data_IF_274354515153
#
_entry.id   IF_274354515153
#
_cell.length_a   1.000
_cell.length_b   1.000
_cell.length_c   1.000
_cell.angle_alpha   90.00
_cell.angle_beta   90.00
_cell.angle_gamma   90.00
#
_symmetry.space_group_name_H-M   'P 1'
#
loop_
_entity.id
_entity.type
_entity.pdbx_description
1 polymer ?
#
# COMPACT_ATOMS: atom_id res chain seq x y z
N UNK A 1 -15.99 -8.40 -26.46
CA UNK A 1 -15.28 -8.18 -25.95
C UNK A 1 -14.78 -6.97 -25.09
N UNK A 2 -14.45 -6.88 -23.87
CA UNK A 2 -13.99 -5.95 -23.39
C UNK A 2 -12.33 -5.75 -22.97
N UNK A 3 -11.48 -5.22 -23.17
CA UNK A 3 -10.14 -5.06 -22.20
C UNK A 3 -10.19 -3.87 -21.70
N UNK A 4 -10.03 -4.04 -20.32
CA UNK A 4 -9.49 -3.82 -19.44
C UNK A 4 -7.67 -3.89 -18.69
N UNK A 5 -8.08 -2.33 -18.57
CA UNK A 5 -6.30 -1.89 -18.27
C UNK A 5 -6.17 -1.19 -17.17
N UNK A 6 -5.40 -1.62 -16.16
CA UNK A 6 -5.10 -0.90 -14.69
C UNK A 6 -3.34 -0.71 -14.61
N UNK A 7 -3.50 0.29 -14.11
CA UNK A 7 -2.26 1.24 -13.32
C UNK A 7 -1.95 1.78 -12.26
N UNK A 8 -1.21 1.48 -11.48
CA UNK A 8 -0.69 2.15 -10.47
C UNK A 8 0.44 3.18 -10.65
N UNK A 9 0.11 4.42 -11.05
CA UNK A 9 1.02 5.36 -10.83
C UNK A 9 1.36 6.32 -10.35
N UNK A 10 1.09 6.55 -8.88
CA UNK A 10 1.78 7.13 -8.36
C UNK A 10 1.02 6.86 -6.93
N UNK A 11 1.65 7.22 -5.92
CA UNK A 11 1.10 7.00 -4.39
C UNK A 11 -0.19 7.89 -4.17
N UNK A 12 -0.52 8.99 -4.66
CA UNK A 12 -1.82 9.29 -4.71
C UNK A 12 -2.15 10.50 -6.09
N UNK A 13 -3.48 10.60 -5.93
CA UNK A 13 -4.44 11.31 -7.26
C UNK A 13 -5.17 12.61 -6.69
N UNK A 14 -5.07 13.72 -6.74
CA UNK A 14 -5.74 14.89 -6.24
C UNK A 14 -7.31 14.72 -7.42
N UNK A 15 -8.15 13.45 -6.93
CA UNK A 15 -9.33 13.54 -7.85
C UNK A 15 -10.38 14.42 -7.49
N UNK A 16 -10.20 15.61 -6.40
CA UNK A 16 -10.89 16.82 -6.64
C UNK A 16 -10.38 18.11 -7.59
N UNK A 17 -9.38 18.36 -7.80
CA UNK A 17 -8.83 18.63 -8.85
C UNK A 17 -9.08 18.10 -10.14
N UNK A 18 -8.73 17.00 -10.22
CA UNK A 18 -8.88 16.53 -11.84
C UNK A 18 -10.35 16.58 -11.95
N UNK A 19 -11.42 16.17 -10.69
CA UNK A 19 -12.70 16.38 -11.20
C UNK A 19 -13.46 17.71 -12.11
N UNK A 20 -12.74 18.78 -11.48
CA UNK A 20 -12.71 19.72 -11.95
C UNK A 20 -12.12 20.20 -13.38
N UNK A 21 -11.04 19.55 -13.74
CA UNK A 21 -10.38 19.78 -15.27
C UNK A 21 -10.50 19.13 -16.22
N UNK A 22 -11.22 18.03 -15.93
CA UNK A 22 -11.35 16.82 -16.60
C UNK A 22 -12.92 16.70 -17.12
N UNK A 23 -12.55 17.01 -18.56
CA UNK A 23 -14.07 17.03 -19.60
C UNK A 23 -14.52 15.52 -20.12
N UNK A 24 -15.10 14.99 -19.73
CA UNK A 24 -15.95 13.61 -19.79
C UNK A 24 -17.49 13.17 -19.06
N UNK A 25 -18.09 12.65 -19.51
CA UNK A 25 -19.31 11.97 -18.87
C UNK A 25 -18.72 11.71 -17.05
N UNK A 26 -19.32 12.27 -16.22
CA UNK A 26 -18.55 11.69 -15.44
C UNK A 26 -20.05 10.78 -15.05
N UNK A 27 -20.09 9.71 -14.54
CA UNK A 27 -21.35 8.50 -14.06
C UNK A 27 -21.22 8.00 -13.01
N UNK A 28 -20.18 8.81 -11.68
CA UNK A 28 -20.25 8.57 -10.51
C UNK A 28 -19.39 9.21 -9.89
N UNK A 29 -19.13 9.48 -8.45
CA UNK A 29 -18.28 9.96 -8.47
C UNK A 29 -18.13 10.31 -6.40
N UNK A 30 -16.98 9.85 -5.80
CA UNK A 30 -17.18 9.93 -4.16
C UNK A 30 -15.38 10.85 -3.58
N UNK A 31 -15.28 10.52 -2.32
CA UNK A 31 -14.43 10.78 -1.36
C UNK A 31 -12.85 9.99 -2.19
N UNK A 32 -13.17 9.34 -2.92
CA UNK A 32 -12.29 8.30 -3.42
C UNK A 32 -11.94 7.84 -4.71
N UNK A 33 -13.13 8.03 -5.40
CA UNK A 33 -13.28 7.49 -6.75
C UNK A 33 -13.92 8.33 -7.62
N UNK A 34 -13.64 8.04 -9.35
CA UNK A 34 -14.37 9.22 -10.28
C UNK A 34 -14.23 8.48 -11.24
N UNK A 35 -15.53 7.71 -11.62
CA UNK A 35 -15.92 6.50 -12.67
C UNK A 35 -16.51 7.97 -14.07
N UNK A 36 -16.04 7.87 -15.04
CA UNK A 36 -16.61 8.31 -16.39
C UNK A 36 -16.40 7.33 -17.09
N UNK A 37 -17.52 7.89 -18.47
CA UNK A 37 -17.44 7.30 -19.47
C UNK A 37 -17.00 8.59 -20.60
N UNK A 38 -16.11 7.92 -21.29
CA UNK A 38 -15.08 8.51 -21.46
C UNK A 38 -15.27 8.94 -23.21
N UNK A 39 -15.55 8.08 -24.31
CA UNK A 39 -16.02 7.82 -25.34
C UNK A 39 -17.51 7.05 -25.24
N UNK A 40 -17.94 7.10 -26.25
CA UNK A 40 -19.12 5.73 -26.52
C UNK A 40 -18.58 4.05 -25.90
N UNK A 41 -18.97 3.40 -24.95
CA UNK A 41 -18.42 2.12 -24.56
C UNK A 41 -17.21 2.37 -23.79
N UNK A 42 -16.53 3.30 -23.79
CA UNK A 42 -14.83 3.30 -22.99
C UNK A 42 -15.33 4.16 -21.54
N UNK A 43 -14.62 3.44 -20.63
CA UNK A 43 -14.67 3.58 -19.37
C UNK A 43 -13.35 3.72 -18.48
N UNK A 44 -13.37 5.18 -18.24
CA UNK A 44 -12.22 5.78 -17.16
C UNK A 44 -13.06 5.47 -15.49
N UNK A 45 -11.94 4.61 -14.76
CA UNK A 45 -11.87 5.11 -13.53
C UNK A 45 -10.48 5.53 -12.46
N UNK A 46 -10.68 6.38 -11.86
CA UNK A 46 -9.58 6.74 -11.09
C UNK A 46 -9.82 6.55 -9.37
N UNK A 47 -8.85 6.22 -8.90
CA UNK A 47 -8.52 6.53 -7.37
C UNK A 47 -7.71 7.64 -7.01
N UNK A 48 -8.15 7.82 -5.66
CA UNK A 48 -7.35 8.90 -4.81
C UNK A 48 -5.78 8.48 -4.45
N UNK A 49 -5.83 6.90 -4.61
CA UNK A 49 -4.70 5.95 -4.04
C UNK A 49 -3.73 5.90 -5.28
N UNK A 50 -3.43 6.92 -6.48
CA UNK A 50 -2.59 6.62 -7.77
C UNK A 50 -3.18 5.60 -8.32
N UNK A 51 -4.14 4.93 -8.46
CA UNK A 51 -4.79 4.31 -9.52
C UNK A 51 -5.78 4.41 -10.69
N UNK A 52 -5.14 4.25 -11.88
CA UNK A 52 -6.13 4.76 -13.37
C UNK A 52 -6.42 3.08 -14.25
N UNK A 53 -7.72 3.04 -14.10
CA UNK A 53 -8.07 1.54 -14.92
C UNK A 53 -8.40 2.34 -16.13
N UNK A 54 -8.88 1.34 -17.35
CA UNK A 54 -8.98 1.70 -18.61
C UNK A 54 -10.15 0.57 -18.60
N UNK A 55 -11.56 0.82 -19.59
CA UNK A 55 -12.20 -0.20 -20.05
C UNK A 55 -12.47 0.03 -21.82
N UNK A 56 -11.52 -0.61 -22.41
CA UNK A 56 -12.15 -0.76 -23.89
C UNK A 56 -11.67 1.00 -24.72
N UNK A 57 -10.27 1.07 -24.01
CA UNK A 57 -9.14 1.70 -24.68
C UNK A 57 -8.01 1.57 -25.68
N UNK A 58 -7.77 2.23 -27.00
CA UNK A 58 -6.25 2.17 -27.29
C UNK A 58 -5.80 2.89 -26.24
N UNK A 59 -4.03 1.77 -26.65
CA UNK A 59 -2.96 2.32 -25.76
C UNK A 59 -2.48 3.91 -25.93
N UNK A 60 -2.39 4.56 -26.61
CA UNK A 60 -2.05 5.72 -27.54
C UNK A 60 -3.22 6.66 -26.27
N UNK A 61 -4.43 6.40 -26.46
CA UNK A 61 -5.27 7.24 -25.27
C UNK A 61 -5.13 7.55 -23.90
N UNK A 62 -4.96 5.93 -24.03
CA UNK A 62 -4.32 5.19 -22.31
C UNK A 62 -3.37 6.30 -21.76
N UNK A 63 -2.03 6.48 -22.96
CA UNK A 63 -0.52 7.04 -22.58
C UNK A 63 -1.03 8.46 -22.28
N UNK A 64 -2.00 9.37 -23.10
CA UNK A 64 -2.56 10.70 -23.27
C UNK A 64 -2.83 11.07 -21.57
N UNK A 65 -4.15 9.83 -21.68
CA UNK A 65 -5.13 10.13 -20.09
C UNK A 65 -3.90 10.37 -19.00
N UNK A 66 -3.13 9.31 -18.93
CA UNK A 66 -1.81 9.10 -17.53
C UNK A 66 -1.43 10.76 -17.96
N UNK A 67 -0.68 10.85 -18.80
CA UNK A 67 -0.03 12.02 -18.86
C UNK A 67 -0.50 13.34 -18.88
N UNK A 68 -1.81 13.32 -18.92
CA UNK A 68 -2.34 14.31 -18.10
C UNK A 68 -3.21 14.33 -16.87
N UNK A 69 -3.31 12.47 -15.86
CA UNK A 69 -3.16 12.80 -14.78
C UNK A 69 -2.23 13.06 -14.02
N UNK A 70 -0.92 12.84 -14.59
CA UNK A 70 0.23 12.80 -13.54
C UNK A 70 0.02 14.26 -13.05
N UNK A 71 -0.58 15.21 -13.62
CA UNK A 71 -0.07 16.85 -12.84
C UNK A 71 -0.79 16.50 -12.11
N UNK A 72 -1.63 16.01 -11.66
CA UNK A 72 -2.37 15.81 -10.34
C UNK A 72 -2.21 15.02 -9.08
N UNK A 73 -0.86 14.32 -9.20
CA UNK A 73 -0.38 13.45 -8.53
C UNK A 73 0.59 13.85 -7.64
N UNK A 74 0.71 12.95 -6.57
CA UNK A 74 1.84 13.30 -5.79
C UNK A 74 2.79 11.56 -5.67
N UNK A 75 4.27 12.25 -5.62
CA UNK A 75 5.48 10.66 -5.85
C UNK A 75 5.13 9.64 -7.02
N UNK A 76 4.75 10.34 -8.36
CA UNK A 76 4.89 9.57 -9.35
C UNK A 76 6.01 8.33 -9.34
N UNK A 77 5.31 7.13 -9.89
CA UNK A 77 6.16 5.78 -10.04
C UNK A 77 6.84 6.03 -11.26
N UNK A 78 8.12 5.86 -11.29
CA UNK A 78 9.08 5.95 -12.44
C UNK A 78 8.44 4.06 -13.30
N UNK A 79 7.92 3.18 -12.61
CA UNK A 79 7.76 1.95 -13.10
C UNK A 79 6.57 1.71 -12.45
N UNK A 80 5.25 1.85 -13.33
CA UNK A 80 4.07 2.09 -13.16
C UNK A 80 3.61 0.07 -12.91
N UNK A 81 3.00 -0.21 -12.18
CA UNK A 81 2.46 -1.97 -12.01
C UNK A 81 1.22 -1.35 -12.90
N UNK A 82 1.41 -2.54 -14.00
CA UNK A 82 0.08 -2.97 -14.76
C UNK A 82 -0.71 -4.03 -14.70
N UNK A 83 -2.08 -4.17 -15.02
CA UNK A 83 -2.77 -5.35 -14.81
C UNK A 83 -3.74 -5.29 -16.07
N UNK A 84 -3.50 -6.81 -17.15
CA UNK A 84 -4.94 -6.30 -18.00
C UNK A 84 -5.78 -7.39 -17.63
N UNK A 85 -6.91 -7.64 -17.92
CA UNK A 85 -8.61 -8.36 -18.21
C UNK A 85 -9.38 -8.47 -19.10
N UNK A 86 -9.62 -9.50 -19.31
CA UNK A 86 -10.33 -9.58 -20.80
C UNK A 86 -12.04 -9.75 -19.97
N UNK A 87 -12.80 -9.38 -20.62
CA UNK A 87 -14.50 -9.75 -19.77
C UNK A 87 -15.30 -10.21 -21.20
N UNK A 88 -14.86 -11.43 -21.54
CA UNK A 88 -15.92 -12.11 -23.03
C UNK A 88 -17.86 -11.98 -22.50
N UNK A 89 -18.32 -11.02 -23.80
CA UNK A 89 -19.60 -11.15 -23.56
C UNK A 89 -20.19 -12.55 -24.55
N UNK A 90 -20.47 -13.38 -24.02
CA UNK A 90 -21.36 -14.45 -24.65
C UNK A 90 -22.68 -14.99 -24.01
N UNK A 91 -23.62 -14.64 -24.79
CA UNK A 91 -25.02 -15.04 -23.62
C UNK A 91 -25.28 -16.48 -23.71
N UNK A 92 -24.23 -17.08 -24.43
CA UNK A 92 -24.61 -18.55 -24.25
C UNK A 92 -23.81 -19.49 -23.40
N UNK A 93 -23.15 -18.78 -22.60
CA UNK A 93 -22.17 -19.34 -21.83
C UNK A 93 -22.48 -19.08 -20.44
N UNK A 94 -22.18 -19.98 -19.33
CA UNK A 94 -22.54 -19.44 -18.35
C UNK A 94 -21.35 -18.48 -17.60
N UNK A 95 -21.67 -17.95 -16.65
CA UNK A 95 -20.48 -17.35 -15.52
C UNK A 95 -19.42 -18.04 -15.73
N UNK A 96 -18.28 -17.36 -15.92
CA UNK A 96 -17.08 -18.39 -15.33
C UNK A 96 -15.77 -17.48 -15.51
N UNK A 97 -14.77 -17.62 -14.88
CA UNK A 97 -13.58 -17.37 -14.60
C UNK A 97 -12.55 -17.90 -15.34
N UNK A 98 -11.11 -17.45 -15.58
CA UNK A 98 -10.03 -17.66 -15.88
C UNK A 98 -8.65 -16.68 -15.42
N UNK A 99 -7.71 -17.26 -15.29
CA UNK A 99 -7.03 -16.29 -14.78
C UNK A 99 -6.59 -15.08 -15.62
N UNK A 100 -6.56 -14.68 -16.74
CA UNK A 100 -6.78 -13.18 -17.10
C UNK A 100 -8.37 -13.14 -17.68
N UNK A 101 -9.08 -13.73 -17.77
CA UNK A 101 -10.41 -13.55 -18.45
C UNK A 101 -11.81 -13.94 -17.65
N UNK A 102 -12.72 -13.56 -17.90
CA UNK A 102 -14.40 -13.81 -17.48
C UNK A 102 -14.84 -13.93 -18.45
N UNK A 103 -16.08 -15.07 -18.57
CA UNK A 103 -17.01 -14.67 -19.36
C UNK A 103 -18.61 -14.64 -18.43
N UNK A 104 -18.89 -13.56 -19.19
CA UNK A 104 -20.34 -13.00 -18.46
C UNK A 104 -21.59 -13.26 -20.01
N UNK A 105 -22.61 -13.14 -19.22
CA UNK A 105 -23.62 -13.48 -20.66
C UNK A 105 -24.39 -11.76 -20.98
N UNK A 106 -24.11 -11.47 -20.56
CA UNK A 106 -24.43 -10.07 -20.51
C UNK A 106 -23.96 -8.71 -19.69
N UNK A 107 -23.50 -7.68 -20.06
CA UNK A 107 -22.54 -6.32 -19.52
C UNK A 107 -23.51 -5.00 -19.70
N UNK A 108 -23.79 -4.37 -18.05
CA UNK A 108 -23.92 -2.63 -18.23
C UNK A 108 -23.22 -2.36 -17.72
N UNK A 109 -23.20 -1.09 -17.21
CA UNK A 109 -22.23 -0.10 -16.68
C UNK A 109 -21.76 -0.63 -14.75
N UNK A 110 -22.81 -0.97 -14.71
CA UNK A 110 -22.95 -1.57 -13.11
C UNK A 110 -21.41 -2.58 -12.96
N UNK A 111 -21.79 -3.47 -14.18
CA UNK A 111 -21.03 -4.70 -13.99
C UNK A 111 -19.72 -4.37 -15.01
N UNK A 112 -19.33 -3.19 -15.13
CA UNK A 112 -18.05 -2.74 -16.23
C UNK A 112 -17.78 -2.44 -14.76
N UNK A 113 -17.73 -1.25 -13.90
CA UNK A 113 -17.64 -0.65 -12.98
C UNK A 113 -17.39 -1.88 -11.85
N UNK A 114 -17.21 -3.19 -11.74
CA UNK A 114 -17.28 -4.00 -10.73
C UNK A 114 -16.21 -4.79 -11.79
N UNK A 115 -15.96 -5.10 -12.75
CA UNK A 115 -14.64 -5.54 -13.35
C UNK A 115 -13.18 -4.63 -13.23
N UNK A 116 -13.89 -3.14 -13.46
CA UNK A 116 -12.71 -2.22 -13.29
C UNK A 116 -11.77 -2.04 -12.16
N UNK A 117 -13.02 -2.38 -11.17
CA UNK A 117 -12.40 -2.30 -9.45
C UNK A 117 -11.58 -3.38 -8.85
N UNK A 118 -12.07 -4.41 -9.03
CA UNK A 118 -11.50 -5.57 -8.54
C UNK A 118 -9.86 -5.54 -9.88
N UNK A 119 -9.95 -5.23 -11.37
CA UNK A 119 -8.63 -5.23 -11.68
C UNK A 119 -7.88 -4.10 -11.15
N UNK A 120 -8.38 -3.04 -10.73
CA UNK A 120 -7.53 -1.77 -9.65
C UNK A 120 -7.52 -2.43 -8.56
N UNK A 121 -8.17 -2.91 -7.98
CA UNK A 121 -7.98 -3.92 -6.79
C UNK A 121 -6.26 -4.65 -6.87
N UNK A 122 -6.03 -5.38 -8.01
CA UNK A 122 -5.38 -6.25 -7.89
C UNK A 122 -3.96 -5.65 -8.07
N UNK A 123 -3.68 -4.77 -9.34
CA UNK A 123 -2.81 -4.19 -8.69
C UNK A 123 -2.39 -3.18 -8.18
N UNK A 124 -3.43 -2.81 -7.05
CA UNK A 124 -2.71 -2.22 -5.49
C UNK A 124 -2.40 -3.00 -4.84
N UNK A 125 -2.85 -4.31 -4.78
CA UNK A 125 -2.07 -5.43 -3.68
C UNK A 125 -1.06 -5.63 -4.16
N UNK A 126 -0.58 -5.93 -5.39
CA UNK A 126 0.72 -6.14 -6.03
C UNK A 126 1.56 -4.86 -5.44
N UNK A 127 1.27 -3.70 -5.25
CA UNK A 127 2.14 -2.60 -4.95
C UNK A 127 2.35 -2.45 -3.50
N UNK A 128 1.11 -2.99 -2.43
CA UNK A 128 1.20 -3.00 -1.07
C UNK A 128 2.29 -4.15 -0.69
N UNK A 129 2.03 -5.55 -1.41
CA UNK A 129 2.87 -6.56 -1.64
C UNK A 129 4.32 -6.45 -1.53
N UNK A 130 4.83 -5.52 -2.04
CA UNK A 130 6.08 -5.37 -2.70
C UNK A 130 6.59 -4.52 -2.20
N UNK A 131 5.68 -3.34 -1.57
CA UNK A 131 6.11 -2.91 -0.37
C UNK A 131 6.44 -3.49 1.33
N UNK A 132 5.75 -3.79 1.61
CA UNK A 132 5.60 -5.06 2.93
C UNK A 132 6.32 -6.15 2.68
N UNK A 133 6.79 -6.42 1.73
CA UNK A 133 8.16 -6.99 1.25
C UNK A 133 9.56 -6.41 1.73
N UNK A 134 9.76 -5.14 0.89
CA UNK A 134 10.55 -4.44 1.46
C UNK A 134 10.52 -4.03 3.06
N UNK A 135 9.91 -3.86 3.50
CA UNK A 135 9.82 -3.56 4.48
C UNK A 135 10.34 -4.33 5.76
N UNK A 136 9.91 -5.60 5.14
CA UNK A 136 10.31 -6.86 6.23
C UNK A 136 11.03 -7.43 6.04
N UNK A 137 11.88 -7.26 4.38
CA UNK A 137 13.69 -7.16 4.25
C UNK A 137 14.73 -6.69 5.04
N UNK A 138 14.16 -5.34 5.47
CA UNK A 138 14.96 -4.42 6.16
C UNK A 138 14.77 -4.83 7.79
N UNK A 139 13.63 -5.38 8.08
CA UNK A 139 13.77 -5.62 9.66
C UNK A 139 14.43 -7.04 9.76
N UNK A 140 14.48 -8.07 8.23
CA UNK A 140 15.66 -9.39 8.66
C UNK A 140 16.81 -8.83 8.60
N UNK A 141 17.34 -7.46 7.31
CA UNK A 141 18.89 -7.31 7.91
C UNK A 141 18.80 -6.95 9.36
N UNK A 142 17.96 -5.70 9.96
CA UNK A 142 17.98 -5.78 11.58
C UNK A 142 18.47 -6.90 12.47
N UNK A 143 17.58 -8.10 12.08
CA UNK A 143 17.39 -9.37 13.22
C UNK A 143 18.91 -10.06 12.93
N UNK A 144 19.41 -10.14 11.58
CA UNK A 144 20.78 -10.63 11.09
C UNK A 144 21.67 -9.87 11.82
N UNK A 145 21.78 -8.83 11.54
CA UNK A 145 23.30 -8.03 12.46
C UNK A 145 22.94 -8.09 14.01
N UNK A 146 21.59 -8.86 14.83
CA UNK A 146 21.57 -8.72 16.12
C UNK A 146 22.28 -10.24 16.51
N UNK A 147 21.77 -10.86 15.53
CA UNK A 147 22.42 -12.60 15.41
C UNK A 147 24.11 -12.54 15.12
N UNK A 148 24.27 -11.81 14.44
CA UNK A 148 26.25 -11.62 14.31
C UNK A 148 26.87 -11.10 15.11
N UNK A 149 26.03 -9.96 15.68
CA UNK A 149 27.12 -8.99 16.04
C UNK A 149 26.68 -8.57 17.58
N UNK A 150 25.24 -8.66 18.03
CA UNK A 150 24.81 -8.29 19.00
C UNK A 150 24.35 -7.44 19.27
N UNK A 151 24.23 -6.63 18.17
CA UNK A 151 23.80 -4.94 18.06
C UNK A 151 23.54 -5.00 16.58
N UNK A 152 22.38 -3.83 16.54
CA UNK A 152 22.35 -3.42 15.29
C UNK A 152 22.77 -1.92 14.67
N UNK A 153 23.55 -1.63 13.67
CA UNK A 153 24.00 -0.55 13.56
C UNK A 153 22.89 0.67 12.93
N UNK A 154 22.28 1.01 13.83
CA UNK A 154 21.75 1.64 13.13
C UNK A 154 20.88 2.89 14.62
N UNK A 155 21.26 4.42 14.23
CA UNK A 155 20.97 5.50 15.12
C UNK A 155 19.19 5.56 15.50
N UNK A 156 19.15 5.54 16.85
CA UNK A 156 17.97 5.82 17.71
C UNK A 156 16.59 6.91 16.32
N UNK A 157 17.26 7.92 16.27
CA UNK A 157 16.28 8.71 15.54
C UNK A 157 16.46 7.97 13.56
N UNK A 158 17.03 6.87 13.37
CA UNK A 158 17.03 6.41 11.70
C UNK A 158 15.63 5.13 12.25
N UNK A 159 15.64 4.72 13.85
CA UNK A 159 15.18 3.48 13.85
C UNK A 159 13.51 4.41 14.26
N UNK A 160 13.66 5.26 14.83
CA UNK A 160 12.01 5.89 14.93
C UNK A 160 11.45 6.62 13.45
N UNK A 161 12.44 6.84 12.43
CA UNK A 161 11.94 7.15 10.70
C UNK A 161 11.52 5.76 9.98
N UNK A 162 12.42 4.72 10.84
CA UNK A 162 11.26 3.68 10.07
C UNK A 162 10.45 3.26 10.33
N UNK A 163 9.99 3.34 11.96
CA UNK A 163 8.95 3.14 13.03
C UNK A 163 7.61 3.85 12.03
N UNK A 164 8.18 5.14 11.85
CA UNK A 164 7.58 5.84 11.37
C UNK A 164 6.68 5.34 9.76
N UNK A 165 7.89 5.39 8.78
CA UNK A 165 7.58 4.89 7.66
C UNK A 165 6.31 3.12 7.79
N UNK A 166 7.16 2.72 8.57
CA UNK A 166 6.00 1.31 8.94
C UNK A 166 4.53 1.54 9.88
N UNK A 167 4.56 2.70 9.98
CA UNK A 167 3.10 2.78 11.03
C UNK A 167 2.44 3.97 9.51
N UNK A 168 2.97 4.11 9.30
CA UNK A 168 2.23 5.16 7.82
C UNK A 168 1.97 4.11 6.47
N UNK A 169 2.80 3.15 6.19
CA UNK A 169 2.39 2.33 5.13
C UNK A 169 1.09 1.61 6.11
N UNK A 170 1.31 1.18 6.96
CA UNK A 170 0.32 0.31 7.60
C UNK A 170 -1.27 1.11 7.26
N UNK A 171 -0.88 2.46 8.08
CA UNK A 171 -2.20 3.22 7.91
C UNK A 171 -3.05 3.60 6.79
N UNK A 172 -1.93 3.31 5.32
CA UNK A 172 -2.28 3.36 4.10
C UNK A 172 -3.25 2.32 3.73
N UNK A 173 -2.57 1.18 3.71
CA UNK A 173 -3.01 -0.47 3.63
C UNK A 173 -4.54 -0.03 3.93
N UNK A 174 -4.66 0.53 5.70
CA UNK A 174 -5.76 0.26 6.28
C UNK A 174 -6.79 0.92 5.85
N UNK A 175 -6.24 2.11 5.21
CA UNK A 175 -7.65 3.13 4.68
C UNK A 175 -7.87 3.06 3.41
N UNK A 176 -6.80 2.53 2.26
CA UNK A 176 -7.51 2.25 1.19
C UNK A 176 -7.57 0.71 0.84
N UNK A 177 -7.59 -0.24 1.98
CA UNK A 177 -8.41 -1.49 2.05
C UNK A 177 -9.82 -1.66 2.23
N UNK A 178 -9.97 -0.51 3.33
CA UNK A 178 -11.69 -0.29 3.19
C UNK A 178 -12.13 -0.28 2.10
N UNK A 179 -11.70 0.40 1.08
CA UNK A 179 -11.78 0.21 -0.20
C UNK A 179 -12.22 -1.19 -1.26
N UNK A 180 -11.66 -2.29 -0.06
CA UNK A 180 -11.91 -3.38 -0.77
C UNK A 180 -13.70 -4.07 -0.33
N UNK A 181 -13.84 -3.62 0.54
CA UNK A 181 -15.67 -3.79 1.09
C UNK A 181 -15.93 -3.21 -0.02
N UNK A 182 -17.00 -4.44 -0.82
CA UNK A 182 -18.54 -4.25 -2.28
C UNK A 182 -18.87 -3.43 -2.16
N UNK A 183 -18.65 -2.21 -3.05
CA UNK A 183 -20.12 -1.43 -3.34
C UNK A 183 -21.40 -2.14 -2.93
N UNK A 184 -22.52 -0.93 -2.30
CA UNK A 184 -23.16 -1.32 -2.21
C UNK A 184 -24.36 -2.21 -2.89
N UNK A 185 -24.04 -2.26 -4.41
CA UNK A 185 -24.80 -2.36 -5.04
C UNK A 185 -24.70 -4.15 -5.51
N UNK A 186 -23.51 -4.66 -5.04
CA UNK A 186 -23.35 -5.86 -4.98
C UNK A 186 -24.18 -6.66 -4.08
N UNK A 187 -24.22 -6.21 -2.66
CA UNK A 187 -25.28 -6.81 -2.03
C UNK A 187 -26.51 -6.44 -2.47
N UNK A 188 -27.12 -5.73 -3.47
CA UNK A 188 -28.82 -5.66 -3.91
C UNK A 188 -28.91 -6.59 -5.06
N UNK A 189 -27.69 -7.21 -5.65
CA UNK A 189 -28.19 -7.99 -6.71
C UNK A 189 -26.78 -8.66 -6.74
N UNK A 190 -27.20 -10.18 -6.48
CA UNK A 190 -26.94 -11.57 -6.23
C UNK A 190 -26.07 -11.93 -7.56
N UNK A 191 -26.45 -11.39 -8.98
CA UNK A 191 -25.46 -11.85 -10.24
C UNK A 191 -24.10 -10.68 -9.57
N UNK A 192 -24.64 -9.71 -9.22
CA UNK A 192 -23.05 -8.70 -9.41
C UNK A 192 -22.29 -9.47 -8.61
N UNK A 193 -22.42 -9.79 -7.32
CA UNK A 193 -22.15 -10.76 -6.10
C UNK A 193 -21.59 -11.84 -6.59
N UNK A 194 -21.60 -12.45 -7.53
CA UNK A 194 -21.38 -13.62 -7.78
C UNK A 194 -20.17 -13.45 -8.78
N UNK A 195 -20.57 -12.25 -9.59
CA UNK A 195 -18.88 -11.30 -10.31
C UNK A 195 -18.10 -10.86 -9.44
N UNK A 196 -18.39 -10.07 -8.75
CA UNK A 196 -17.05 -9.84 -7.48
C UNK A 196 -16.28 -10.86 -7.09
N UNK A 197 -17.19 -11.56 -6.31
CA UNK A 197 -17.07 -12.80 -5.47
C UNK A 197 -15.83 -13.87 -6.58
N UNK A 198 -16.13 -14.23 -7.61
CA UNK A 198 -15.42 -14.77 -8.67
C UNK A 198 -14.46 -13.67 -8.78
N UNK A 199 -13.98 -12.58 -9.34
CA UNK A 199 -13.06 -11.85 -10.09
C UNK A 199 -12.06 -11.47 -8.37
N UNK A 200 -12.39 -11.49 -7.13
CA UNK A 200 -12.05 -11.12 -6.59
C UNK A 200 -11.23 -12.68 -5.70
N UNK A 201 -11.74 -13.94 -6.36
CA UNK A 201 -11.49 -15.27 -5.95
C UNK A 201 -10.33 -14.99 -6.95
N UNK A 202 -10.50 -14.68 -8.07
CA UNK A 202 -9.24 -14.86 -9.37
C UNK A 202 -8.62 -13.94 -9.03
N UNK A 203 -8.18 -13.15 -8.74
CA UNK A 203 -6.62 -11.99 -8.23
C UNK A 203 -6.63 -12.53 -7.01
N UNK A 204 -7.14 -13.49 -6.37
CA UNK A 204 -6.65 -13.79 -5.09
C UNK A 204 -6.85 -12.53 -4.01
N UNK A 205 -7.62 -11.34 -4.35
CA UNK A 205 -7.69 -10.12 -3.42
C UNK A 205 -7.32 -10.55 -1.38
N UNK A 206 -8.37 -11.15 -0.99
CA UNK A 206 -8.25 -11.54 0.57
C UNK A 206 -6.80 -12.49 0.87
N UNK A 207 -6.48 -13.30 -0.54
CA UNK A 207 -5.28 -14.12 0.23
C UNK A 207 -4.10 -13.27 0.42
N UNK A 208 -3.81 -12.30 -0.48
CA UNK A 208 -2.65 -11.11 -0.78
C UNK A 208 -3.11 -9.87 0.35
N UNK A 209 -4.19 -9.57 0.50
CA UNK A 209 -4.59 -8.88 2.06
C UNK A 209 -4.07 -9.39 3.27
N UNK A 210 -4.12 -10.96 3.34
CA UNK A 210 -3.56 -11.37 4.62
C UNK A 210 -2.54 -11.75 4.29
N UNK A 211 -2.11 -12.04 3.47
CA UNK A 211 -0.06 -12.06 3.25
C UNK A 211 0.87 -10.52 3.63
N UNK A 212 -0.07 -9.41 2.86
CA UNK A 212 0.28 -8.21 3.61
C UNK A 212 -0.07 -7.93 5.00
N UNK A 213 -1.25 -8.55 5.86
CA UNK A 213 -1.60 -8.44 7.18
C UNK A 213 -0.26 -8.82 8.17
N UNK A 214 0.11 -9.99 7.91
CA UNK A 214 0.71 -11.09 8.07
C UNK A 214 2.31 -10.20 8.07
N UNK A 215 3.32 -10.12 7.00
CA UNK A 215 3.80 -9.03 7.26
C UNK A 215 4.59 -8.19 7.92
N UNK A 216 2.94 -6.87 8.09
CA UNK A 216 2.79 -5.82 8.87
C UNK A 216 3.21 -6.39 10.48
N UNK A 217 2.45 -7.19 10.71
CA UNK A 217 2.76 -7.94 12.16
C UNK A 217 3.91 -8.51 12.47
N UNK A 218 4.52 -9.57 11.55
CA UNK A 218 5.88 -9.74 11.79
C UNK A 218 6.95 -8.36 11.73
N UNK A 219 6.70 -7.35 11.44
CA UNK A 219 7.58 -6.18 11.39
C UNK A 219 7.08 -5.68 12.81
N UNK A 220 5.95 -5.33 13.08
CA UNK A 220 5.75 -4.78 14.19
C UNK A 220 6.54 -5.13 15.10
N UNK A 221 6.08 -6.28 15.08
CA UNK A 221 6.39 -7.69 16.33
C UNK A 221 8.19 -7.67 16.84
N UNK A 222 9.01 -7.21 15.35
CA UNK A 222 10.23 -7.37 15.50
C UNK A 222 10.50 -5.55 15.86
N UNK A 223 10.03 -4.79 15.20
CA UNK A 223 10.06 -3.19 15.97
C UNK A 223 10.18 -3.16 17.64
N UNK A 224 9.32 -3.42 17.88
CA UNK A 224 8.95 -3.88 19.96
C UNK A 224 10.38 -4.38 20.23
N UNK A 225 10.63 -5.15 19.62
CA UNK A 225 11.70 -5.62 20.50
C UNK A 225 13.03 -4.61 20.20
N UNK A 226 13.36 -4.45 18.79
CA UNK A 226 14.48 -2.92 18.87
C UNK A 226 14.55 -2.09 19.00
N UNK A 227 13.26 -1.35 20.05
CA UNK A 227 13.27 -0.19 20.60
C UNK A 227 13.78 -0.98 22.07
N UNK A 228 13.57 -1.50 22.45
CA UNK A 228 13.95 -2.79 23.73
C UNK A 228 15.43 -2.77 23.61
N UNK A 229 16.22 -3.46 22.51
CA UNK A 229 17.37 -3.45 22.68
C UNK A 229 17.98 -1.56 22.58
N UNK A 230 17.49 -1.15 21.86
CA UNK A 230 18.08 0.55 21.87
C UNK A 230 18.09 1.15 23.41
N UNK A 231 16.71 1.00 23.84
CA UNK A 231 16.65 1.39 25.43
C UNK A 231 17.85 1.10 26.61
N UNK A 232 17.73 -0.06 26.57
CA UNK A 232 19.30 -0.53 27.15
C UNK A 232 20.14 -0.39 26.97
N UNK A 233 20.60 0.09 26.10
CA UNK A 233 22.09 0.59 25.40
C UNK A 233 21.86 1.84 25.78
N UNK A 234 21.31 2.97 25.95
CA UNK A 234 21.14 4.27 26.22
C UNK A 234 21.10 4.29 28.23
N UNK A 235 20.40 3.24 28.58
CA UNK A 235 20.29 3.35 30.39
C UNK A 235 21.70 2.78 30.70
N UNK A 236 22.23 1.68 30.05
CA UNK A 236 23.94 1.47 29.97
C UNK A 236 24.92 3.18 29.83
N UNK A 237 24.56 3.46 29.08
CA UNK A 237 25.89 4.62 29.15
C UNK A 237 25.40 5.57 29.86
N UNK A 238 24.46 6.23 30.45
CA UNK A 238 23.91 6.48 31.71
C UNK A 238 24.45 6.12 32.95
N UNK A 239 24.64 4.94 33.31
CA UNK A 239 25.47 4.33 34.44
C UNK A 239 26.48 4.49 34.17
N UNK A 240 27.10 4.33 33.19
CA UNK A 240 28.58 4.15 33.03
C UNK A 240 28.82 5.43 33.71
N UNK A 241 28.35 6.76 32.87
CA UNK A 241 28.40 8.14 33.25
C UNK A 241 28.43 8.86 34.90
N UNK A 242 27.85 7.61 35.52
CA UNK A 242 27.07 7.90 36.88
C UNK A 242 27.98 7.03 37.60
N UNK A 243 28.83 6.04 37.05
CA UNK A 243 30.01 5.17 37.89
C UNK A 243 30.83 6.37 37.66
N UNK A 244 31.55 7.03 36.49
CA UNK A 244 32.65 7.79 36.24
C UNK A 244 32.43 9.20 37.49
N UNK A 245 30.96 9.36 37.69
CA UNK A 245 30.92 10.49 38.43
C UNK A 245 31.26 10.24 40.23
N UNK A 246 30.93 8.89 40.14
CA UNK A 246 30.75 8.55 41.70
C UNK A 246 32.48 8.33 41.97
N UNK A 247 33.15 7.92 41.35
CA UNK A 247 34.67 7.34 41.54
C UNK A 247 35.41 8.66 41.17
N UNK A 248 35.26 9.89 40.18
CA UNK A 248 36.05 11.33 40.75
C UNK A 248 35.33 11.68 42.04
N UNK A 249 34.30 11.48 42.23
CA UNK A 249 33.74 12.15 43.83
C UNK A 249 34.79 11.80 44.79
N UNK A 250 34.87 10.13 44.78
CA UNK A 250 35.78 9.32 45.85
C UNK A 250 36.80 9.70 46.02
N UNK A 251 37.99 9.88 44.51
CA UNK A 251 38.87 10.48 44.35
C UNK A 251 39.37 11.90 45.13
N UNK A 252 38.31 12.65 44.43
CA UNK A 252 38.30 14.21 45.37
C UNK A 252 38.51 13.93 46.98
N UNK A 253 37.27 13.16 47.49
CA UNK A 253 37.48 12.87 49.05
C UNK A 253 38.89 12.40 48.94
N UNK A 254 39.15 11.42 48.73
CA UNK A 254 40.10 10.77 49.33
C UNK A 254 41.67 11.80 49.38
N UNK A 255 41.82 12.34 47.72
CA UNK A 255 43.31 13.33 47.59
C UNK A 255 42.59 14.35 48.95
N UNK A 256 41.39 15.39 48.93
CA UNK A 256 41.62 16.09 50.46
C UNK A 256 42.10 15.63 51.40
N UNK A 257 41.28 14.47 52.04
CA UNK A 257 41.50 14.09 53.28
C UNK A 257 43.22 13.50 53.31
N UNK A 258 44.13 13.05 52.23
CA UNK A 258 45.21 13.06 52.49
C UNK A 258 46.11 14.33 52.73
N UNK A 259 45.73 15.06 51.33
CA UNK A 259 46.66 16.27 51.53
C UNK A 259 46.14 17.49 52.62
N UNK A 260 45.31 17.16 53.85
CA UNK A 260 44.85 17.66 54.74
C UNK A 260 45.45 17.22 55.71
N UNK A 261 45.65 15.99 55.62
CA UNK A 261 46.95 15.76 56.52
C UNK A 261 48.50 15.60 56.18
N UNK A 262 48.95 16.56 55.96
CA UNK A 262 50.42 16.59 55.30
C UNK A 262 50.37 18.40 55.57
#
# INVERSE_FOLDING_TARGET
>A
MLKISAYQIAESIDIKKLKRDFTSKLLSSSSFELFYEYEEKSYLYVFNYGVVIFADFMEIDESKIISFIENYTSKLFIDKLKENFIVNIESKKPLSFSYNSANVPEINNELIKICMLNVGHSVVMDYYLDESKKLLMAVTDFTTQLEKFGKIDITKREMLKFIGKVLNTKNKIIDELYILDAPDIVWENEYLSKVNNGLSKTFELKTRFREIEYHLKIIEDNLSNFREVLHHRENRALEIIIIVLILIEVFDLIFSKVFKYW
#
